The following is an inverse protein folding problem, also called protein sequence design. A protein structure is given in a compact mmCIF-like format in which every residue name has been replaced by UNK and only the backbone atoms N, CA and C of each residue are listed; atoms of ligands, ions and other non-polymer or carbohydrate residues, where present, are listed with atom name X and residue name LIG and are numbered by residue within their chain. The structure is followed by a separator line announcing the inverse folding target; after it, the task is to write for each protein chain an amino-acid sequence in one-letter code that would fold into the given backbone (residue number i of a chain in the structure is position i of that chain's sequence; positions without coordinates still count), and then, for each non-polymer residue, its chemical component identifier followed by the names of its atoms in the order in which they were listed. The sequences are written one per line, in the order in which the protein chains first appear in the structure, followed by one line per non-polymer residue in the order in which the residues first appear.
data_IF_277292895457
#
_entry.id   IF_277292895457
#
_cell.length_a   1.000
_cell.length_b   1.000
_cell.length_c   1.000
_cell.angle_alpha   90.00
_cell.angle_beta   90.00
_cell.angle_gamma   90.00
#
_symmetry.space_group_name_H-M   'P 1'
#
loop_
_entity.id
_entity.type
_entity.pdbx_description
1 polymer ?
#
# COMPACT_ATOMS: atom_id res chain seq x y z
N UNK A 1 2.66 -1.04 10.51
CA UNK A 1 1.11 -1.82 11.37
C UNK A 1 1.38 -2.32 12.34
N UNK A 2 0.55 -2.12 13.26
CA UNK A 2 0.81 -2.93 14.70
C UNK A 2 0.50 -4.60 14.75
N UNK A 3 0.02 -4.64 13.45
CA UNK A 3 -0.72 -6.30 12.96
C UNK A 3 0.04 -6.50 12.17
N UNK A 4 0.87 -6.03 11.38
CA UNK A 4 1.64 -6.83 10.15
C UNK A 4 2.91 -8.29 10.82
N UNK A 5 3.49 -7.89 12.21
CA UNK A 5 3.59 -9.53 13.15
C UNK A 5 2.95 -10.53 12.38
N UNK A 6 1.51 -10.29 12.97
CA UNK A 6 0.52 -11.46 12.46
C UNK A 6 0.37 -11.58 10.96
N UNK A 7 0.08 -11.16 10.26
CA UNK A 7 -0.07 -11.55 8.65
C UNK A 7 1.51 -11.91 8.58
N UNK A 8 2.14 -11.78 8.54
CA UNK A 8 3.76 -12.15 8.29
C UNK A 8 3.52 -13.37 8.78
N UNK A 9 3.50 -14.16 10.14
CA UNK A 9 3.61 -15.15 10.96
C UNK A 9 2.59 -16.33 10.08
N UNK A 10 1.44 -16.01 9.84
CA UNK A 10 0.57 -17.01 8.98
C UNK A 10 1.05 -17.34 7.61
N UNK A 11 1.69 -16.07 6.88
CA UNK A 11 2.37 -16.33 5.39
C UNK A 11 2.94 -17.51 5.65
N UNK A 12 4.37 -17.05 6.84
CA UNK A 12 5.55 -18.01 6.64
C UNK A 12 5.21 -19.30 7.23
N UNK A 13 4.48 -19.58 8.10
CA UNK A 13 4.16 -21.04 9.15
C UNK A 13 3.19 -21.62 8.28
N UNK A 14 2.15 -21.30 7.65
CA UNK A 14 0.72 -21.88 7.20
C UNK A 14 1.14 -21.94 5.18
N UNK A 15 2.24 -21.04 4.55
CA UNK A 15 2.20 -20.68 2.99
C UNK A 15 0.85 -20.32 2.64
N UNK A 16 0.13 -19.65 3.05
CA UNK A 16 -0.88 -18.90 2.15
C UNK A 16 -0.49 -17.65 1.91
N UNK A 17 -1.02 -16.67 1.22
CA UNK A 17 -0.78 -15.48 1.17
C UNK A 17 -1.81 -14.77 1.86
N UNK A 18 -0.98 -13.91 2.60
CA UNK A 18 -1.92 -13.02 3.89
C UNK A 18 -1.74 -11.39 3.06
N UNK A 19 -3.11 -10.92 3.60
CA UNK A 19 -3.17 -9.59 4.33
C UNK A 19 -3.13 -9.04 5.23
N UNK A 20 -2.31 -7.84 5.20
CA UNK A 20 -2.19 -6.88 6.51
C UNK A 20 -3.02 -5.70 6.43
N UNK A 21 -3.15 -5.18 7.61
CA UNK A 21 -4.12 -4.32 8.25
C UNK A 21 -3.42 -2.97 9.45
N UNK A 22 -4.01 -2.22 9.56
CA UNK A 22 -3.75 -1.39 10.71
C UNK A 22 -2.58 -0.74 11.14
N UNK A 23 -3.48 0.81 10.91
CA UNK A 23 -2.41 1.90 11.44
C UNK A 23 -0.84 1.74 10.15
N UNK A 24 -1.39 1.88 8.63
CA UNK A 24 -0.65 1.29 7.76
C UNK A 24 -1.02 3.03 6.69
N UNK A 25 -0.26 4.00 6.89
CA UNK A 25 -0.61 5.36 6.51
C UNK A 25 0.51 6.05 5.37
N UNK A 26 1.49 5.36 5.43
CA UNK A 26 2.43 6.03 4.71
C UNK A 26 2.98 4.87 3.40
N UNK A 27 3.21 5.47 1.77
CA UNK A 27 3.65 4.45 1.09
C UNK A 27 4.30 4.15 1.30
N UNK A 28 5.81 4.47 1.82
CA UNK A 28 6.98 4.01 2.14
C UNK A 28 6.87 2.92 2.84
N UNK A 29 5.88 2.77 3.92
CA UNK A 29 5.67 1.86 5.02
C UNK A 29 4.95 0.39 4.40
N UNK A 30 4.19 0.57 3.58
CA UNK A 30 3.35 -0.07 2.56
C UNK A 30 4.12 -1.01 1.65
N UNK A 31 4.95 -0.09 0.76
CA UNK A 31 5.79 -0.72 -0.17
C UNK A 31 7.32 -1.25 0.82
N UNK A 32 7.54 -1.03 1.92
CA UNK A 32 8.48 -2.09 2.71
C UNK A 32 7.71 -3.42 3.24
N UNK A 33 6.80 -3.11 3.65
CA UNK A 33 5.76 -4.66 4.24
C UNK A 33 5.49 -5.64 2.43
N UNK A 34 5.45 -5.16 1.44
CA UNK A 34 5.52 -5.97 0.18
C UNK A 34 6.52 -6.49 0.12
N UNK A 35 7.92 -5.71 -0.27
CA UNK A 35 9.06 -5.90 -0.77
C UNK A 35 10.24 -6.95 0.81
N UNK A 36 9.47 -6.64 1.36
CA UNK A 36 10.05 -7.75 2.68
C UNK A 36 9.39 -9.07 3.14
N UNK A 37 8.23 -9.57 2.00
CA UNK A 37 7.60 -10.18 2.39
C UNK A 37 6.60 -10.67 3.55
N UNK A 38 6.66 -9.63 4.00
CA UNK A 38 5.65 -9.34 5.01
C UNK A 38 4.22 -9.82 5.02
N UNK A 39 3.99 -9.44 4.02
CA UNK A 39 2.30 -9.88 3.44
C UNK A 39 2.39 -9.71 1.95
N UNK A 40 1.15 -10.45 1.20
CA UNK A 40 1.40 -10.12 0.17
C UNK A 40 0.35 -8.51 -0.09
N UNK A 41 -1.17 -8.61 0.71
CA UNK A 41 -1.34 -7.51 0.39
C UNK A 41 -1.61 -6.49 1.66
N UNK A 42 -1.71 -4.98 1.10
CA UNK A 42 -1.85 -3.98 1.77
C UNK A 42 -3.30 -3.87 2.12
N UNK A 43 -3.86 -3.50 3.33
CA UNK A 43 -5.31 -3.23 3.30
C UNK A 43 -5.40 -2.27 4.25
N UNK A 44 -5.81 -0.97 3.28
CA UNK A 44 -6.27 0.25 3.96
C UNK A 44 -7.25 0.80 4.28
N UNK A 45 -7.80 1.67 5.28
CA UNK A 45 -9.25 1.95 6.04
C UNK A 45 -9.34 3.73 6.27
N UNK A 46 -8.99 3.79 7.29
CA UNK A 46 -9.08 4.98 7.64
C UNK A 46 -8.48 6.46 6.89
N UNK A 47 -7.33 5.75 6.34
CA UNK A 47 -6.66 6.71 5.52
C UNK A 47 -7.03 6.69 4.04
N UNK A 48 -7.28 5.58 3.25
CA UNK A 48 -8.51 6.15 2.09
C UNK A 48 -9.68 6.79 2.53
N UNK A 49 -10.40 6.76 3.68
CA UNK A 49 -11.02 7.87 4.13
C UNK A 49 -10.72 9.56 4.05
N UNK A 50 -8.73 9.68 4.30
CA UNK A 50 -8.99 10.50 4.69
C UNK A 50 -8.11 11.36 3.27
N UNK A 51 -7.56 10.45 2.47
CA UNK A 51 -6.97 10.66 1.06
C UNK A 51 -7.72 9.61 -0.06
N UNK A 52 -8.67 9.77 -0.60
CA UNK A 52 -9.08 9.04 -1.70
C UNK A 52 -8.27 8.44 -2.71
N UNK A 53 -7.47 9.38 -2.89
CA UNK A 53 -6.38 9.06 -4.51
C UNK A 53 -4.79 8.73 -3.78
N UNK A 54 -5.36 8.49 -2.43
CA UNK A 54 -3.75 7.84 -2.36
C UNK A 54 -3.11 6.73 -2.46
N UNK A 55 -3.75 5.88 -3.74
CA UNK A 55 -2.93 5.11 -4.56
C UNK A 55 -2.46 5.87 -5.84
N UNK A 56 -2.59 6.95 -6.06
CA UNK A 56 -2.13 8.02 -6.77
C UNK A 56 -0.77 8.26 -6.30
N UNK A 57 -1.15 9.25 -4.92
CA UNK A 57 -0.22 9.71 -4.11
C UNK A 57 0.83 8.64 -3.70
N UNK A 58 0.73 7.48 -3.58
CA UNK A 58 1.85 6.18 -3.02
C UNK A 58 2.70 6.25 -4.87
N UNK A 59 2.03 5.99 -5.80
CA UNK A 59 3.11 5.50 -7.04
C UNK A 59 3.54 6.96 -7.13
N UNK A 60 3.06 8.33 -6.92
CA UNK A 60 4.16 9.46 -7.05
C UNK A 60 5.53 9.26 -5.81
N UNK A 61 5.27 9.29 -4.82
CA UNK A 61 5.68 8.95 -3.53
C UNK A 61 7.01 7.89 -3.85
N UNK A 62 6.27 6.63 -4.39
CA UNK A 62 7.23 6.03 -4.71
C UNK A 62 8.06 6.00 -6.30
N UNK A 63 7.96 6.62 -7.09
CA UNK A 63 7.97 6.89 -8.44
C UNK A 63 7.45 5.63 -9.48
N UNK A 64 6.18 4.86 -9.50
CA UNK A 64 5.85 4.00 -9.62
C UNK A 64 5.22 4.64 -11.17
N UNK A 65 4.70 4.14 -12.07
CA UNK A 65 4.31 5.18 -13.13
C UNK A 65 2.83 3.91 -13.32
N UNK A 66 1.96 4.69 -13.48
CA UNK A 66 0.36 4.21 -13.16
C UNK A 66 -0.08 4.68 -14.15
N UNK A 67 -1.23 3.58 -14.52
CA UNK A 67 -2.48 4.88 -15.30
C UNK A 67 -3.36 5.59 -14.42
N UNK A 68 -3.56 6.52 -14.91
CA UNK A 68 -4.43 7.59 -14.17
C UNK A 68 -5.85 7.57 -15.07
N UNK A 69 -6.92 8.09 -14.74
CA UNK A 69 -7.87 7.88 -14.98
C UNK A 69 -7.39 9.45 -16.17
N UNK A 70 -8.39 9.08 -17.01
CA UNK A 70 -8.08 9.82 -18.28
C UNK A 70 -8.36 11.45 -17.95
N UNK A 71 -9.38 11.58 -17.05
CA UNK A 71 -10.41 12.91 -16.58
C UNK A 71 -8.84 13.54 -16.02
N UNK A 72 -8.11 12.80 -14.86
CA UNK A 72 -7.04 13.34 -14.07
C UNK A 72 -5.59 13.26 -14.83
N UNK A 73 -5.28 13.12 -16.21
CA UNK A 73 -4.36 13.04 -16.67
C UNK A 73 -3.22 14.20 -16.28
N UNK A 74 -4.08 15.14 -16.73
CA UNK A 74 -3.25 16.71 -16.62
C UNK A 74 -3.07 16.66 -15.27
N UNK A 75 -3.92 16.74 -14.22
CA UNK A 75 -3.49 16.58 -12.82
C UNK A 75 -2.18 16.03 -11.73
N UNK A 76 -1.22 15.59 -12.90
CA UNK A 76 -0.65 14.32 -12.83
C UNK A 76 0.77 15.56 -12.16
N UNK A 77 1.20 15.39 -10.59
CA UNK A 77 2.64 16.07 -10.32
C UNK A 77 4.04 16.09 -10.92
N UNK A 78 4.70 17.07 -11.49
CA UNK A 78 5.73 16.86 -12.63
C UNK A 78 6.87 16.04 -11.69
N UNK A 79 7.89 15.46 -12.11
CA UNK A 79 8.79 14.54 -11.60
C UNK A 79 9.66 16.07 -10.98
#
# INVERSE_FOLDING_TARGET
GYQVPFAERIRREADIPTGTVGLITEPEQADAIIREGRADLVFLARELLREPRWPLLAAHRLGAEIRWPPQYERAQPRK
#
